data_IF_274856565702
#
_entry.id   IF_274856565702
#
_cell.length_a   1.000
_cell.length_b   1.000
_cell.length_c   1.000
_cell.angle_alpha   90.00
_cell.angle_beta   90.00
_cell.angle_gamma   90.00
#
_symmetry.space_group_name_H-M   'P 1'
#
loop_
_entity.id
_entity.type
_entity.pdbx_description
1 polymer ?
#
# COMPACT_ATOMS: atom_id res chain seq x y z
N UNK A 1 -27.27 -26.62 28.72
CA UNK A 1 -26.68 -25.90 27.16
C UNK A 1 -28.35 -26.06 26.47
N UNK A 2 -28.67 -26.33 26.48
CA UNK A 2 -30.21 -26.42 25.40
C UNK A 2 -30.65 -24.79 25.44
N UNK A 3 -30.89 -24.44 26.52
CA UNK A 3 -31.51 -23.06 26.70
C UNK A 3 -30.64 -21.98 26.15
N UNK A 4 -29.06 -21.96 26.03
CA UNK A 4 -28.17 -20.83 25.86
C UNK A 4 -28.39 -20.01 24.29
N UNK A 5 -28.93 -20.67 23.27
CA UNK A 5 -28.91 -20.45 21.90
C UNK A 5 -30.49 -19.42 21.90
N UNK A 6 -31.39 -20.03 22.92
CA UNK A 6 -32.87 -19.44 22.98
C UNK A 6 -32.72 -18.24 24.05
N UNK A 7 -31.24 -17.94 24.82
CA UNK A 7 -31.15 -17.10 25.77
C UNK A 7 -30.54 -15.79 24.73
N UNK A 8 -29.76 -15.89 24.03
CA UNK A 8 -29.28 -14.94 23.13
C UNK A 8 -30.23 -14.71 21.69
N UNK A 9 -30.89 -15.47 21.22
CA UNK A 9 -32.06 -15.12 20.39
C UNK A 9 -32.68 -13.94 21.03
N UNK A 10 -33.11 -14.25 21.99
CA UNK A 10 -34.38 -13.63 22.84
C UNK A 10 -34.00 -12.40 23.42
N UNK A 11 -32.38 -12.15 23.72
CA UNK A 11 -32.03 -10.67 24.26
C UNK A 11 -31.48 -10.27 22.87
N UNK A 12 -31.31 -10.90 21.57
CA UNK A 12 -31.11 -9.87 20.36
C UNK A 12 -32.36 -9.46 19.92
N UNK A 13 -33.40 -9.92 20.13
CA UNK A 13 -34.70 -9.77 18.99
C UNK A 13 -34.97 -8.08 19.29
N UNK A 14 -34.44 -7.20 20.27
CA UNK A 14 -35.28 -6.05 20.40
C UNK A 14 -34.18 -4.81 20.43
N UNK A 15 -32.93 -5.37 20.23
CA UNK A 15 -31.71 -4.34 20.60
C UNK A 15 -31.18 -2.81 19.96
N UNK A 16 -32.45 -2.57 18.69
CA UNK A 16 -32.87 -1.42 18.01
C UNK A 16 -33.81 -0.76 18.25
N UNK A 17 -34.86 -0.57 18.94
CA UNK A 17 -35.89 0.13 19.20
C UNK A 17 -35.28 1.57 20.08
N UNK A 18 -36.14 2.94 20.29
CA UNK A 18 -35.92 3.77 20.80
C UNK A 18 -36.20 3.72 22.64
N UNK A 19 -37.29 2.68 22.89
CA UNK A 19 -37.50 2.43 24.51
C UNK A 19 -36.55 1.85 24.83
N UNK A 20 -35.41 1.14 23.90
CA UNK A 20 -34.31 -0.07 24.54
C UNK A 20 -33.64 -0.10 24.83
N UNK A 21 -32.75 1.25 25.57
CA UNK A 21 -31.87 1.90 26.56
C UNK A 21 -32.20 1.07 28.19
N UNK A 22 -33.37 0.74 28.11
CA UNK A 22 -33.55 0.69 29.43
C UNK A 22 -33.53 -0.41 29.98
N UNK A 23 -33.88 -1.32 28.77
CA UNK A 23 -33.65 -2.88 29.02
C UNK A 23 -32.31 -3.21 28.69
N UNK A 24 -31.71 -2.78 28.17
CA UNK A 24 -30.05 -3.57 27.38
C UNK A 24 -29.86 -4.01 28.76
N UNK A 25 -29.46 -2.99 29.87
CA UNK A 25 -28.44 -3.72 30.64
C UNK A 25 -29.09 -4.86 30.84
N UNK A 26 -30.37 -5.56 30.97
CA UNK A 26 -30.46 -6.89 31.83
C UNK A 26 -30.64 -7.78 30.60
N UNK A 27 -30.74 -7.00 29.23
CA UNK A 27 -30.16 -8.19 28.39
C UNK A 27 -29.22 -8.23 28.14
N UNK A 28 -27.79 -7.17 28.01
CA UNK A 28 -26.47 -7.63 27.93
C UNK A 28 -26.35 -8.49 28.86
N UNK A 29 -26.51 -8.50 30.52
CA UNK A 29 -26.44 -9.28 31.66
C UNK A 29 -27.00 -10.74 31.07
N UNK A 30 -27.87 -10.83 30.82
CA UNK A 30 -27.95 -12.44 30.51
C UNK A 30 -26.83 -12.77 29.02
N UNK A 31 -26.54 -11.94 28.18
CA UNK A 31 -25.38 -12.44 26.85
C UNK A 31 -23.93 -12.38 28.00
N UNK A 32 -23.83 -11.64 28.37
CA UNK A 32 -23.11 -12.13 29.79
C UNK A 32 -22.71 -13.31 30.27
N UNK A 33 -23.62 -13.48 31.08
CA UNK A 33 -23.90 -14.68 31.78
C UNK A 33 -24.15 -15.80 30.48
N UNK A 34 -24.65 -16.26 29.42
CA UNK A 34 -24.08 -16.90 28.17
C UNK A 34 -22.84 -17.09 28.31
N UNK A 35 -22.11 -16.34 27.99
CA UNK A 35 -20.62 -16.41 28.01
C UNK A 35 -19.86 -17.28 28.89
N UNK A 36 -19.88 -16.29 30.13
CA UNK A 36 -19.70 -17.26 31.21
C UNK A 36 -19.83 -18.81 31.64
N UNK A 37 -21.08 -19.17 31.23
CA UNK A 37 -21.39 -20.19 31.83
C UNK A 37 -20.56 -21.03 30.22
N UNK A 38 -20.26 -20.93 29.18
CA UNK A 38 -19.38 -21.66 27.99
C UNK A 38 -18.21 -21.58 28.34
N UNK A 39 -17.58 -20.69 29.41
CA UNK A 39 -16.20 -21.00 29.65
C UNK A 39 -16.75 -21.81 30.82
N UNK A 40 -17.47 -21.77 31.88
CA UNK A 40 -17.55 -23.19 32.96
C UNK A 40 -17.84 -24.44 32.06
N UNK A 41 -18.31 -24.62 31.39
CA UNK A 41 -18.77 -25.79 30.24
C UNK A 41 -17.35 -26.44 29.38
N UNK A 42 -16.40 -25.08 29.28
CA UNK A 42 -15.29 -25.55 28.93
C UNK A 42 -14.17 -25.97 29.33
N UNK A 43 -14.45 -25.94 30.54
CA UNK A 43 -13.53 -26.74 32.17
C UNK A 43 -14.43 -27.68 32.69
N UNK A 44 -15.19 -28.26 32.44
CA UNK A 44 -16.42 -29.02 33.08
C UNK A 44 -16.98 -30.74 32.37
N UNK A 45 -16.69 -29.69 31.10
CA UNK A 45 -17.48 -30.98 29.66
C UNK A 45 -16.82 -30.27 28.56
N UNK A 46 -15.87 -30.36 28.42
CA UNK A 46 -14.88 -30.06 26.84
C UNK A 46 -15.38 -31.07 25.93
N UNK A 47 -16.48 -31.33 25.38
CA UNK A 47 -17.07 -32.01 24.08
C UNK A 47 -17.43 -31.66 22.78
N UNK A 48 -18.00 -32.29 21.53
CA UNK A 48 -18.20 -31.53 20.45
C UNK A 48 -19.02 -30.90 20.19
N UNK A 49 -20.27 -31.37 21.22
CA UNK A 49 -21.40 -30.87 21.90
C UNK A 49 -21.41 -29.30 21.68
N UNK A 50 -20.57 -29.19 22.56
CA UNK A 50 -20.15 -27.65 23.33
C UNK A 50 -19.10 -26.90 22.34
N UNK A 51 -18.63 -27.49 21.07
CA UNK A 51 -17.97 -26.98 19.89
C UNK A 51 -19.30 -26.18 19.49
N UNK A 52 -20.53 -26.71 18.47
CA UNK A 52 -21.17 -26.77 17.72
C UNK A 52 -22.15 -25.87 18.36
N UNK A 53 -22.88 -25.86 20.10
CA UNK A 53 -23.11 -25.05 20.89
C UNK A 53 -22.63 -23.25 20.74
N UNK A 54 -21.04 -23.37 20.69
CA UNK A 54 -20.27 -22.09 20.62
C UNK A 54 -20.77 -21.35 19.37
N UNK A 55 -20.44 -22.13 18.34
CA UNK A 55 -20.63 -21.98 16.71
C UNK A 55 -22.15 -21.37 16.47
N UNK A 56 -22.88 -21.83 17.06
CA UNK A 56 -24.38 -21.32 16.94
C UNK A 56 -24.46 -19.90 17.93
N UNK A 57 -23.75 -20.07 19.02
CA UNK A 57 -23.89 -18.75 19.52
C UNK A 57 -22.97 -17.60 19.11
N UNK A 58 -22.54 -18.13 18.63
CA UNK A 58 -21.02 -16.76 18.08
C UNK A 58 -21.52 -16.30 16.61
N UNK A 59 -22.49 -17.43 15.82
CA UNK A 59 -23.31 -16.96 14.46
C UNK A 59 -24.63 -15.91 15.11
N UNK A 60 -25.27 -16.35 16.02
CA UNK A 60 -26.00 -15.38 16.48
C UNK A 60 -25.71 -13.95 16.88
N UNK A 61 -24.45 -13.57 17.50
CA UNK A 61 -24.18 -12.63 17.98
C UNK A 61 -23.66 -11.97 17.02
N UNK A 62 -22.75 -12.48 16.23
CA UNK A 62 -22.38 -11.64 15.06
C UNK A 62 -23.52 -11.43 13.91
N UNK A 63 -24.42 -12.11 13.64
CA UNK A 63 -26.05 -11.30 13.25
C UNK A 63 -26.45 -10.64 13.95
N UNK A 64 -26.16 -10.31 15.61
CA UNK A 64 -26.53 -9.12 16.19
C UNK A 64 -25.81 -7.54 15.81
N UNK A 65 -24.50 -8.04 16.02
CA UNK A 65 -23.29 -6.91 15.35
C UNK A 65 -23.69 -6.33 14.20
N UNK A 66 -24.28 -6.95 13.27
CA UNK A 66 -24.84 -6.63 11.69
C UNK A 66 -25.84 -5.97 11.92
N UNK A 67 -27.02 -6.74 12.53
CA UNK A 67 -27.95 -5.63 12.84
C UNK A 67 -28.38 -4.47 14.08
N UNK A 68 -27.58 -4.53 14.70
CA UNK A 68 -27.25 -3.25 15.92
C UNK A 68 -26.45 -1.95 15.22
N UNK A 69 -27.17 -0.79 15.53
CA UNK A 69 -26.08 -0.02 15.48
C UNK A 69 -25.87 1.08 16.77
N UNK A 70 -27.06 0.64 17.94
CA UNK A 70 -26.61 1.35 19.39
C UNK A 70 -25.52 0.49 20.21
N UNK A 71 -25.86 -0.96 20.04
CA UNK A 71 -25.21 -1.48 20.61
C UNK A 71 -23.44 -2.51 19.95
N UNK A 72 -23.82 -2.04 18.90
CA UNK A 72 -22.61 -2.96 17.59
C UNK A 72 -21.11 -3.18 19.04
N UNK A 73 -20.90 -2.41 19.37
CA UNK A 73 -19.57 -2.83 19.91
C UNK A 73 -19.65 -3.25 20.97
N UNK A 74 -19.92 -3.33 22.03
CA UNK A 74 -20.60 -4.33 22.72
C UNK A 74 -20.74 -5.05 22.77
N UNK A 75 -21.38 -5.91 21.86
CA UNK A 75 -21.59 -7.05 20.89
C UNK A 75 -20.31 -7.65 19.62
N UNK A 76 -19.67 -6.86 19.79
CA UNK A 76 -18.39 -7.48 18.77
C UNK A 76 -17.25 -7.96 19.69
N UNK A 77 -17.27 -7.06 20.70
CA UNK A 77 -16.42 -7.48 21.69
C UNK A 77 -16.74 -8.65 22.21
N UNK A 78 -18.16 -9.03 22.64
CA UNK A 78 -18.84 -10.34 23.32
C UNK A 78 -18.64 -11.47 22.36
N UNK A 79 -18.75 -11.16 20.71
CA UNK A 79 -18.84 -12.32 19.66
C UNK A 79 -17.15 -12.23 19.71
N UNK A 80 -16.21 -11.85 19.84
CA UNK A 80 -15.06 -11.78 20.03
C UNK A 80 -14.43 -12.80 21.55
N UNK A 81 -15.41 -12.08 22.61
CA UNK A 81 -14.82 -13.26 23.48
C UNK A 81 -15.67 -14.76 23.72
N UNK A 82 -16.98 -14.76 22.70
CA UNK A 82 -16.75 -15.95 22.42
C UNK A 82 -16.09 -17.06 21.87
N UNK A 83 -16.40 -16.60 20.69
CA UNK A 83 -14.87 -17.29 19.46
C UNK A 83 -13.54 -17.26 20.32
N UNK A 84 -12.98 -16.53 21.10
CA UNK A 84 -12.19 -17.13 21.83
C UNK A 84 -11.85 -18.64 22.70
N UNK A 85 -13.52 -18.58 23.04
CA UNK A 85 -13.75 -19.82 23.80
C UNK A 85 -13.81 -20.90 23.21
N UNK A 86 -14.45 -20.72 21.56
CA UNK A 86 -14.59 -21.27 20.61
C UNK A 86 -13.02 -21.86 20.43
N UNK A 87 -12.57 -21.26 20.07
CA UNK A 87 -10.78 -21.57 19.71
C UNK A 87 -10.15 -22.97 20.82
N UNK A 88 -10.22 -21.87 22.06
CA UNK A 88 -10.30 -23.35 22.94
C UNK A 88 -10.90 -24.65 23.14
N UNK A 89 -12.36 -24.48 22.68
CA UNK A 89 -12.73 -25.84 22.49
C UNK A 89 -12.29 -26.46 21.73
N UNK A 90 -12.13 -26.06 20.25
CA UNK A 90 -11.53 -26.75 19.45
C UNK A 90 -10.29 -27.64 19.97
N UNK A 91 -9.22 -26.95 20.67
CA UNK A 91 -8.11 -27.09 21.08
C UNK A 91 -7.93 -28.33 21.89
N UNK A 92 -9.52 -28.22 22.90
CA UNK A 92 -9.11 -29.68 23.54
C UNK A 92 -9.79 -30.91 23.15
N UNK A 93 -11.00 -30.32 21.73
CA UNK A 93 -11.75 -31.71 21.14
C UNK A 93 -11.58 -31.77 19.85
N UNK A 94 -10.07 -31.15 19.46
CA UNK A 94 -9.62 -31.93 17.98
C UNK A 94 -10.76 -31.88 17.04
N UNK A 95 -11.60 -31.22 16.44
CA UNK A 95 -13.27 -30.99 15.73
C UNK A 95 -12.44 -31.68 14.28
N UNK A 96 -13.37 -31.99 13.39
CA UNK A 96 -12.67 -32.03 11.99
C UNK A 96 -12.01 -30.63 11.27
N UNK A 97 -10.70 -30.66 11.44
CA UNK A 97 -9.83 -29.34 10.73
C UNK A 97 -10.40 -28.68 9.34
N UNK A 98 -11.49 -29.85 8.41
CA UNK A 98 -11.55 -28.87 7.46
C UNK A 98 -12.72 -29.00 7.49
N UNK A 99 -13.75 -29.20 8.13
CA UNK A 99 -14.92 -28.26 8.48
C UNK A 99 -14.50 -27.03 9.13
N UNK A 100 -13.82 -27.27 10.64
CA UNK A 100 -13.41 -25.85 10.97
C UNK A 100 -13.02 -24.75 10.53
N UNK A 101 -11.96 -25.14 9.45
CA UNK A 101 -11.67 -24.30 8.38
C UNK A 101 -12.75 -23.95 7.39
N UNK A 102 -13.55 -24.68 7.03
CA UNK A 102 -14.87 -23.93 5.96
C UNK A 102 -16.21 -23.34 6.83
N UNK A 103 -16.18 -23.49 8.48
CA UNK A 103 -16.78 -22.85 9.39
C UNK A 103 -16.43 -21.50 9.29
N UNK A 104 -14.85 -21.06 9.73
CA UNK A 104 -14.06 -19.79 10.14
C UNK A 104 -13.89 -19.12 9.05
N UNK A 105 -13.75 -19.52 8.01
CA UNK A 105 -14.15 -19.15 6.65
C UNK A 105 -15.40 -18.39 6.41
N UNK A 106 -16.37 -19.11 6.11
CA UNK A 106 -17.86 -18.70 6.45
C UNK A 106 -18.23 -17.86 7.60
N UNK A 107 -17.99 -17.84 8.46
CA UNK A 107 -18.01 -17.06 9.74
C UNK A 107 -17.63 -15.68 9.34
N UNK A 108 -16.01 -15.63 8.76
CA UNK A 108 -15.59 -14.14 8.19
C UNK A 108 -16.19 -13.77 7.21
N UNK A 109 -16.64 -14.76 6.20
CA UNK A 109 -17.49 -13.94 5.21
C UNK A 109 -18.84 -13.45 5.00
N UNK A 110 -19.41 -13.79 6.20
CA UNK A 110 -20.98 -13.70 6.00
C UNK A 110 -20.97 -12.53 7.22
N UNK A 111 -20.13 -12.57 8.21
CA UNK A 111 -20.02 -11.36 9.13
C UNK A 111 -18.58 -10.72 9.36
N UNK A 112 -18.19 -9.79 8.14
CA UNK A 112 -16.90 -9.24 7.91
C UNK A 112 -16.74 -8.50 9.32
N UNK A 113 -17.90 -7.58 9.80
CA UNK A 113 -17.85 -6.91 10.96
C UNK A 113 -17.36 -7.43 12.47
N UNK A 114 -17.87 -8.14 12.88
CA UNK A 114 -17.01 -8.81 14.06
C UNK A 114 -18.16 -10.60 14.07
N UNK A 115 -17.10 -11.39 14.47
CA UNK A 115 -16.06 -11.55 15.25
C UNK A 115 -14.59 -11.47 14.44
N UNK A 116 -13.33 -10.89 14.68
CA UNK A 116 -12.24 -11.61 14.13
C UNK A 116 -12.00 -12.30 14.57
N UNK A 117 -11.56 -13.05 13.21
CA UNK A 117 -11.12 -14.56 13.40
C UNK A 117 -9.58 -14.30 13.65
N UNK A 118 -8.89 -15.01 14.36
CA UNK A 118 -7.19 -14.90 14.29
C UNK A 118 -6.59 -16.83 14.26
N UNK A 119 -5.57 -16.61 12.91
CA UNK A 119 -5.54 -18.15 12.82
C UNK A 119 -4.36 -18.86 13.51
N UNK A 120 -4.12 -17.85 14.29
CA UNK A 120 -2.89 -18.09 15.41
C UNK A 120 -3.68 -19.41 16.57
N UNK A 121 -4.98 -18.21 16.73
CA UNK A 121 -5.60 -18.95 17.76
C UNK A 121 -6.31 -20.37 17.91
N UNK A 122 -6.45 -20.98 16.01
CA UNK A 122 -6.66 -22.10 15.89
C UNK A 122 -5.84 -23.02 15.42
N UNK A 123 -4.65 -22.32 15.59
CA UNK A 123 -3.25 -23.38 14.55
C UNK A 123 -3.43 -24.51 15.04
N UNK A 124 -3.38 -24.93 16.20
CA UNK A 124 -3.45 -26.75 16.50
C UNK A 124 -4.72 -27.23 16.08
N UNK A 125 -5.79 -26.57 16.55
CA UNK A 125 -7.16 -27.10 15.90
C UNK A 125 -7.32 -27.57 14.74
N UNK A 126 -6.69 -26.42 13.53
CA UNK A 126 -6.66 -26.24 12.16
C UNK A 126 -5.61 -27.56 11.31
N UNK A 127 -4.73 -27.96 12.21
CA UNK A 127 -3.42 -28.41 12.18
C UNK A 127 -3.09 -28.16 10.21
N UNK A 128 -2.26 -28.91 9.87
CA UNK A 128 -1.77 -28.45 8.17
C UNK A 128 -2.54 -29.05 7.19
N UNK A 129 -3.89 -29.75 7.20
CA UNK A 129 -4.81 -30.24 6.61
C UNK A 129 -5.85 -29.23 6.83
N UNK A 130 -6.47 -28.76 7.83
CA UNK A 130 -7.47 -27.29 7.82
C UNK A 130 -6.87 -26.32 7.33
N UNK A 131 -5.52 -25.77 7.58
CA UNK A 131 -4.87 -24.86 6.99
C UNK A 131 -4.93 -25.08 5.65
N UNK A 132 -4.40 -26.12 4.94
CA UNK A 132 -4.54 -25.96 3.72
C UNK A 132 -5.60 -25.91 3.13
N UNK A 133 -6.71 -26.32 4.18
CA UNK A 133 -8.19 -26.49 3.31
C UNK A 133 -8.82 -24.74 3.25
N UNK A 134 -8.61 -24.21 4.24
CA UNK A 134 -8.99 -22.47 4.42
C UNK A 134 -8.22 -22.18 3.47
N UNK A 135 -7.16 -22.25 3.19
CA UNK A 135 -6.26 -21.66 1.93
C UNK A 135 -6.64 -21.31 0.91
N UNK A 136 -6.58 -23.28 -0.24
CA UNK A 136 -7.28 -23.40 -1.34
C UNK A 136 -8.52 -22.84 -1.53
N UNK A 137 -9.37 -22.67 -0.26
CA UNK A 137 -10.38 -22.04 -0.22
C UNK A 137 -10.91 -20.84 -0.53
N UNK A 138 -9.78 -20.03 0.16
CA UNK A 138 -9.96 -18.29 0.77
C UNK A 138 -9.14 -17.74 -0.62
N UNK A 139 -8.16 -18.61 -1.58
CA UNK A 139 -7.09 -18.32 -2.94
C UNK A 139 -8.70 -18.38 -3.79
N UNK A 140 -9.13 -19.33 -3.69
CA UNK A 140 -10.09 -19.98 -4.95
C UNK A 140 -11.04 -18.71 -4.94
N UNK A 141 -11.74 -18.20 -3.81
CA UNK A 141 -12.61 -17.25 -3.88
C UNK A 141 -12.50 -15.92 -3.81
N UNK A 142 -10.48 -15.48 -3.63
CA UNK A 142 -9.81 -14.40 -3.70
C UNK A 142 -9.15 -13.89 -5.38
N UNK A 143 -8.59 -14.72 -5.89
CA UNK A 143 -7.93 -14.95 -7.38
C UNK A 143 -9.16 -14.38 -8.59
N UNK A 144 -10.28 -15.08 -8.26
CA UNK A 144 -11.37 -14.31 -9.49
C UNK A 144 -11.11 -12.93 -9.68
N UNK A 145 -11.37 -12.35 -8.02
CA UNK A 145 -12.02 -10.98 -8.32
C UNK A 145 -11.41 -9.89 -9.00
N UNK A 146 -11.96 -8.56 -9.64
CA UNK A 146 -11.01 -7.49 -10.40
C UNK A 146 -9.95 -7.11 -9.92
N UNK A 147 -8.98 -6.96 -10.38
CA UNK A 147 -8.11 -5.63 -9.85
C UNK A 147 -8.69 -4.70 -10.68
N UNK A 148 -8.23 -3.70 -9.71
CA UNK A 148 -8.67 -2.03 -9.55
C UNK A 148 -7.61 -1.67 -10.60
N UNK A 149 -7.43 -0.89 -11.56
CA UNK A 149 -6.76 -0.53 -12.43
C UNK A 149 -6.20 0.96 -12.29
N UNK A 150 -5.76 1.26 -12.77
CA UNK A 150 -5.04 2.75 -12.22
C UNK A 150 -5.29 3.51 -12.92
N UNK A 151 -5.61 4.92 -11.93
CA UNK A 151 -7.01 6.00 -12.33
C UNK A 151 -8.15 5.58 -11.81
N UNK A 152 -8.88 4.14 -11.65
CA UNK A 152 -10.35 3.91 -11.44
C UNK A 152 -10.35 3.86 -9.68
N UNK A 153 -11.67 3.92 -9.60
CA UNK A 153 -12.17 4.21 -8.10
C UNK A 153 -12.86 2.41 -7.83
N UNK A 154 -12.18 1.65 -7.02
CA UNK A 154 -12.86 0.46 -6.89
C UNK A 154 -14.15 0.59 -6.07
N UNK A 155 -15.00 -0.13 -6.17
CA UNK A 155 -16.12 -0.54 -5.58
C UNK A 155 -16.19 -1.55 -4.56
N UNK A 156 -15.13 -1.04 -3.22
CA UNK A 156 -15.64 -1.97 -2.12
C UNK A 156 -16.87 -2.16 -1.53
N UNK A 157 -17.07 -3.51 -1.94
CA UNK A 157 -18.66 -4.07 -1.97
C UNK A 157 -18.07 -4.51 -0.37
N UNK A 158 -19.36 -5.49 0.47
CA UNK A 158 -19.31 -5.73 1.74
C UNK A 158 -17.90 -7.17 1.34
N UNK A 159 -18.56 -8.12 0.15
CA UNK A 159 -18.07 -9.35 -0.20
C UNK A 159 -16.25 -9.42 -0.42
N UNK A 160 -16.12 -8.02 -1.09
CA UNK A 160 -14.60 -7.87 -1.46
C UNK A 160 -13.85 -6.94 0.10
N UNK A 161 -14.38 -6.76 0.51
CA UNK A 161 -13.61 -6.33 2.01
C UNK A 161 -13.98 -7.28 2.93
N UNK A 162 -14.32 -8.58 2.87
CA UNK A 162 -14.50 -9.51 4.08
C UNK A 162 -13.20 -10.63 3.40
N UNK A 163 -13.30 -10.93 1.99
CA UNK A 163 -12.00 -11.49 1.30
C UNK A 163 -11.00 -10.76 1.62
N UNK A 164 -10.63 -9.71 1.80
CA UNK A 164 -9.46 -8.70 2.05
C UNK A 164 -8.69 -9.18 2.95
N UNK A 165 -9.93 -9.02 4.15
CA UNK A 165 -9.86 -8.89 5.58
C UNK A 165 -8.93 -10.64 5.72
N UNK A 166 -9.82 -11.77 5.07
CA UNK A 166 -9.20 -13.14 5.54
C UNK A 166 -7.86 -13.30 4.64
N UNK A 167 -7.46 -12.91 3.57
CA UNK A 167 -6.10 -13.19 2.73
C UNK A 167 -4.93 -12.22 3.43
N UNK A 168 -5.19 -11.02 4.17
CA UNK A 168 -4.53 -10.39 4.55
C UNK A 168 -4.39 -11.42 5.98
N UNK A 169 -5.09 -11.41 7.01
CA UNK A 169 -4.63 -12.89 8.48
C UNK A 169 -4.14 -13.96 7.86
N UNK A 170 -4.62 -14.19 6.56
CA UNK A 170 -3.65 -15.88 6.01
C UNK A 170 -2.49 -15.67 5.86
N UNK A 171 -2.44 -14.24 4.92
CA UNK A 171 -0.56 -13.92 4.66
C UNK A 171 0.43 -13.91 5.54
N UNK A 172 -0.52 -12.86 6.60
CA UNK A 172 0.72 -12.59 7.74
C UNK A 172 0.54 -13.75 8.87
N UNK A 173 -0.01 -14.67 9.09
CA UNK A 173 -0.20 -15.89 9.79
C UNK A 173 0.92 -16.90 8.65
N UNK A 174 0.62 -16.87 8.00
CA UNK A 174 1.79 -18.36 7.07
C UNK A 174 3.11 -17.39 6.44
N UNK A 175 2.95 -16.19 7.31
CA UNK A 175 4.32 -15.59 6.56
C UNK A 175 4.47 -15.05 4.80
N UNK A 176 3.30 -15.77 4.38
CA UNK A 176 3.52 -15.70 3.17
C UNK A 176 3.56 -14.85 1.94
N UNK A 177 4.16 -14.06 1.44
CA UNK A 177 5.01 -13.51 0.67
C UNK A 177 4.13 -13.13 -0.69
N UNK A 178 3.70 -14.64 -1.40
CA UNK A 178 3.04 -14.52 -2.62
C UNK A 178 1.47 -14.67 -2.17
N UNK A 179 1.58 -14.94 -1.48
CA UNK A 179 -0.32 -14.26 -0.58
C UNK A 179 -0.55 -13.04 -0.55
N UNK A 180 0.77 -11.89 -0.04
CA UNK A 180 0.80 -10.75 0.15
C UNK A 180 0.89 -10.18 -1.06
N UNK A 181 2.10 -11.01 -2.20
CA UNK A 181 1.80 -9.82 -3.42
C UNK A 181 0.07 -9.98 -3.89
N UNK A 182 -0.30 -11.13 -3.80
CA UNK A 182 -1.77 -11.75 -4.31
C UNK A 182 -2.41 -10.26 -3.81
N UNK A 183 -2.72 -10.26 -2.84
CA UNK A 183 -3.34 -9.31 -2.10
C UNK A 183 -3.33 -7.60 -2.64
N UNK A 184 -2.07 -6.91 -2.75
CA UNK A 184 -1.36 -6.18 -2.95
C UNK A 184 -1.78 -6.13 -4.61
N UNK A 185 -1.78 -6.84 -5.32
CA UNK A 185 -1.75 -6.90 -6.86
C UNK A 185 -3.67 -6.53 -7.13
N UNK A 186 -4.80 -6.66 -6.34
CA UNK A 186 -6.19 -6.32 -6.47
C UNK A 186 -5.94 -4.82 -6.12
N UNK A 187 -5.17 -4.07 -5.89
CA UNK A 187 -5.58 -2.61 -5.76
C UNK A 187 -4.31 -1.82 -6.38
N UNK A 188 -4.63 -1.48 -7.54
CA UNK A 188 -3.62 -1.11 -8.60
C UNK A 188 -3.90 0.32 -9.02
N UNK A 189 -5.16 0.96 -8.04
CA UNK A 189 -5.28 2.47 -8.34
C UNK A 189 -4.31 3.46 -8.35
N UNK A 190 -3.76 3.66 -7.84
CA UNK A 190 -2.45 4.32 -7.81
C UNK A 190 -0.66 4.09 -8.20
N UNK A 191 -0.31 4.49 -7.97
CA UNK A 191 1.45 4.90 -8.06
C UNK A 191 2.36 3.91 -7.00
N UNK A 192 1.55 4.31 -5.62
CA UNK A 192 1.80 3.98 -4.69
C UNK A 192 1.81 2.36 -4.50
N UNK A 193 0.73 1.96 -4.65
CA UNK A 193 0.24 0.81 -5.00
C UNK A 193 1.15 -0.31 -5.42
N UNK A 194 2.09 -0.02 -6.52
CA UNK A 194 3.19 0.05 -7.42
C UNK A 194 3.83 -0.24 -6.57
N UNK A 195 4.51 0.87 -5.83
CA UNK A 195 5.70 0.88 -5.32
C UNK A 195 5.65 -0.45 -3.69
N UNK A 196 4.39 0.05 -3.60
CA UNK A 196 4.02 -1.45 -2.74
C UNK A 196 4.27 -2.57 -3.02
N UNK A 197 4.15 -3.12 -3.75
CA UNK A 197 4.26 -4.09 -4.67
C UNK A 197 6.05 -4.54 -4.55
N UNK A 198 6.52 -3.32 -5.38
CA UNK A 198 7.81 -3.95 -5.84
C UNK A 198 8.84 -3.23 -4.33
N UNK A 199 7.99 -3.12 -3.22
CA UNK A 199 9.51 -3.21 -1.96
C UNK A 199 9.10 -4.64 -1.26
N UNK A 200 7.89 -5.19 -1.19
CA UNK A 200 7.76 -6.23 -1.00
C UNK A 200 8.43 -7.22 -1.57
N UNK A 201 8.37 -7.52 -2.78
CA UNK A 201 9.53 -8.45 -3.69
C UNK A 201 11.04 -7.92 -3.44
N UNK A 202 11.82 -6.83 -3.26
CA UNK A 202 12.65 -6.18 -3.11
C UNK A 202 12.85 -6.81 -1.44
N UNK A 203 12.50 -6.34 -0.46
CA UNK A 203 12.97 -7.08 0.94
C UNK A 203 12.84 -8.68 1.18
N UNK A 204 12.20 -9.29 0.23
CA UNK A 204 11.83 -10.87 0.01
C UNK A 204 13.03 -11.63 -1.37
N UNK A 205 13.90 -10.63 -1.68
CA UNK A 205 15.12 -10.70 -2.40
C UNK A 205 14.68 -11.29 -3.91
N UNK A 206 13.39 -10.61 -4.67
CA UNK A 206 12.82 -11.41 -5.34
C UNK A 206 12.99 -9.87 -6.65
N UNK A 207 14.35 -9.76 -6.88
CA UNK A 207 14.98 -8.06 -7.32
C UNK A 207 14.43 -7.59 -8.86
N UNK A 208 14.57 -8.94 -9.57
CA UNK A 208 13.56 -8.85 -10.79
C UNK A 208 12.50 -8.37 -11.44
N UNK A 209 11.31 -9.03 -10.41
CA UNK A 209 10.41 -8.87 -10.54
C UNK A 209 9.43 -7.94 -9.53
N UNK A 210 10.77 -7.32 -8.76
CA UNK A 210 10.48 -5.88 -8.41
C UNK A 210 10.60 -4.80 -9.16
N UNK A 211 11.97 -4.93 -10.06
CA UNK A 211 12.43 -4.11 -11.29
C UNK A 211 11.24 -4.22 -12.89
N UNK A 212 10.22 -4.83 -12.45
CA UNK A 212 9.46 -5.68 -13.39
C UNK A 212 8.50 -4.58 -13.16
N UNK A 213 7.70 -4.85 -11.63
CA UNK A 213 6.63 -3.84 -10.96
C UNK A 213 7.28 -2.37 -10.82
N UNK A 214 8.33 -1.96 -10.92
CA UNK A 214 8.63 -0.52 -10.59
C UNK A 214 8.20 -0.08 -12.09
N UNK A 215 9.04 -1.11 -12.75
CA UNK A 215 8.52 -0.30 -14.93
C UNK A 215 6.79 -0.39 -15.10
N UNK A 216 6.43 -1.39 -14.86
CA UNK A 216 4.88 -1.04 -14.97
C UNK A 216 4.36 0.43 -13.96
N UNK A 217 4.55 0.24 -12.92
CA UNK A 217 4.36 1.56 -12.04
C UNK A 217 4.62 2.85 -12.98
N UNK A 218 5.62 3.07 -13.31
CA UNK A 218 6.25 4.04 -13.97
C UNK A 218 5.40 4.25 -15.22
N UNK A 219 5.39 3.62 -16.26
CA UNK A 219 3.99 2.53 -17.03
C UNK A 219 3.17 3.82 -16.51
N UNK A 220 2.27 3.20 -15.99
CA UNK A 220 0.98 3.65 -15.53
C UNK A 220 0.65 5.38 -14.96
N UNK A 221 1.91 5.62 -14.25
CA UNK A 221 1.95 6.94 -13.20
C UNK A 221 2.54 8.17 -14.49
N UNK A 222 3.21 7.66 -15.12
CA UNK A 222 3.78 8.71 -16.54
C UNK A 222 4.37 9.80 -16.26
N UNK A 223 5.17 9.50 -15.35
CA UNK A 223 6.11 10.46 -14.13
C UNK A 223 4.99 11.68 -12.93
N UNK A 224 4.04 11.10 -12.83
CA UNK A 224 3.41 11.98 -11.79
C UNK A 224 3.39 10.89 -10.63
N UNK A 225 2.73 11.48 -9.57
CA UNK A 225 2.71 10.50 -8.55
C UNK A 225 3.84 10.02 -7.87
N UNK A 226 3.69 8.72 -7.52
CA UNK A 226 5.00 7.76 -7.20
C UNK A 226 5.90 7.87 -7.74
N UNK A 227 6.10 8.34 -8.79
CA UNK A 227 7.37 7.79 -9.96
C UNK A 227 8.23 8.39 -9.40
N UNK A 228 8.65 9.15 -8.75
CA UNK A 228 10.09 9.76 -7.59
C UNK A 228 10.54 8.46 -7.13
N UNK A 229 9.53 8.21 -6.29
CA UNK A 229 9.96 7.04 -5.15
C UNK A 229 10.11 5.23 -6.24
N UNK A 230 9.47 5.12 -7.19
CA UNK A 230 9.71 3.89 -8.02
C UNK A 230 11.23 4.20 -8.58
N UNK A 231 11.44 5.15 -9.19
CA UNK A 231 12.88 5.79 -9.81
C UNK A 231 14.08 5.59 -8.41
N UNK A 232 13.81 5.88 -7.57
CA UNK A 232 14.57 5.22 -6.04
C UNK A 232 14.29 4.23 -6.21
N UNK A 233 13.82 3.31 -5.88
CA UNK A 233 13.90 1.45 -5.93
C UNK A 233 14.49 0.97 -6.91
N UNK A 234 14.09 1.34 -7.69
CA UNK A 234 14.94 0.99 -9.03
C UNK A 234 16.37 1.72 -9.49
N UNK A 235 16.69 2.80 -9.09
CA UNK A 235 18.59 3.16 -8.69
C UNK A 235 18.95 2.42 -7.82
N UNK A 236 18.13 2.44 -6.44
CA UNK A 236 18.80 1.83 -5.54
C UNK A 236 19.20 0.07 -5.38
N UNK A 237 18.05 -0.54 -6.20
CA UNK A 237 17.91 -1.63 -6.88
C UNK A 237 19.16 -2.64 -7.91
N UNK A 238 19.38 -1.28 -8.80
CA UNK A 238 20.21 -1.75 -9.83
C UNK A 238 22.16 -1.42 -8.75
N UNK A 239 22.02 -0.39 -8.26
CA UNK A 239 23.04 -0.16 -7.81
C UNK A 239 23.88 -1.42 -6.73
N UNK A 240 22.38 -1.66 -5.88
CA UNK A 240 22.67 -3.30 -5.08
C UNK A 240 23.18 -4.57 -5.86
N UNK A 241 22.68 -4.86 -6.82
CA UNK A 241 23.19 -5.43 -8.07
C UNK A 241 24.14 -4.90 -9.15
N UNK A 242 24.97 -4.00 -8.38
CA UNK A 242 26.55 -3.37 -9.49
C UNK A 242 26.20 -3.21 -11.09
N UNK A 243 25.24 -2.90 -10.85
CA UNK A 243 24.66 -2.03 -12.63
C UNK A 243 24.50 -0.89 -12.48
N UNK A 244 25.34 0.13 -12.62
CA UNK A 244 24.95 1.58 -12.40
C UNK A 244 25.22 2.09 -13.93
N UNK A 245 24.97 1.56 -14.64
CA UNK A 245 24.81 2.07 -16.26
C UNK A 245 23.42 1.51 -16.21
N UNK A 246 22.70 0.77 -15.86
CA UNK A 246 20.92 0.31 -15.63
C UNK A 246 20.17 1.54 -14.40
N UNK A 247 20.87 1.30 -13.53
CA UNK A 247 20.44 3.29 -12.62
C UNK A 247 20.85 4.43 -13.25
N UNK A 248 21.59 4.61 -14.33
CA UNK A 248 21.49 6.03 -14.92
C UNK A 248 20.27 5.79 -16.09
N UNK A 249 20.47 4.81 -16.69
CA UNK A 249 19.18 4.47 -17.72
C UNK A 249 18.03 4.81 -17.62
N UNK A 250 17.35 4.42 -15.88
CA UNK A 250 16.15 4.57 -15.27
C UNK A 250 16.33 5.96 -15.16
N UNK A 251 16.82 6.68 -14.38
CA UNK A 251 16.99 8.31 -14.54
C UNK A 251 16.39 9.02 -16.08
N UNK A 252 17.45 8.66 -16.77
CA UNK A 252 17.48 8.73 -18.35
C UNK A 252 15.84 8.91 -18.94
N UNK A 253 15.34 7.50 -18.94
CA UNK A 253 14.54 7.33 -19.79
C UNK A 253 13.04 8.23 -18.69
N UNK A 254 12.93 8.33 -17.45
CA UNK A 254 11.99 9.02 -16.70
C UNK A 254 12.39 10.21 -17.07
N UNK A 255 13.69 10.84 -17.14
CA UNK A 255 13.54 12.63 -17.46
C UNK A 255 12.46 13.02 -18.53
N UNK A 256 13.59 12.01 -19.96
CA UNK A 256 12.42 11.93 -20.94
C UNK A 256 11.02 11.90 -21.10
N UNK A 257 10.72 10.72 -20.15
CA UNK A 257 9.06 10.83 -20.46
C UNK A 257 8.18 12.47 -19.80
N UNK A 258 8.89 12.67 -18.57
CA UNK A 258 8.86 13.75 -17.93
C UNK A 258 10.02 14.30 -17.51
N UNK A 259 10.58 15.90 -17.91
CA UNK A 259 11.55 16.53 -17.22
C UNK A 259 11.07 16.65 -16.04
N UNK A 260 12.14 16.44 -14.71
CA UNK A 260 11.70 16.91 -13.69
C UNK A 260 13.18 16.94 -12.73
N UNK A 261 13.98 18.36 -12.21
CA UNK A 261 14.88 18.82 -11.37
C UNK A 261 15.47 17.18 -10.65
N UNK A 262 14.65 16.46 -10.16
CA UNK A 262 15.22 15.74 -9.22
C UNK A 262 15.88 14.50 -9.84
N UNK A 263 15.01 14.16 -10.81
CA UNK A 263 15.51 13.05 -11.52
C UNK A 263 16.91 13.76 -12.63
N UNK A 264 17.32 14.77 -12.78
CA UNK A 264 18.33 15.31 -13.71
C UNK A 264 19.49 15.61 -12.03
N UNK A 265 18.91 15.69 -10.92
CA UNK A 265 20.07 15.97 -9.89
C UNK A 265 20.54 14.19 -9.94
N UNK A 266 19.72 13.28 -9.55
CA UNK A 266 19.67 11.72 -9.72
C UNK A 266 20.63 11.27 -10.43
N UNK A 267 20.29 11.26 -11.74
CA UNK A 267 21.48 10.88 -13.03
C UNK A 267 22.70 11.75 -12.80
N UNK A 268 22.55 13.14 -12.64
CA UNK A 268 23.81 13.96 -12.11
C UNK A 268 25.10 13.24 -11.11
N UNK A 269 24.08 12.76 -9.90
CA UNK A 269 25.04 12.53 -9.12
C UNK A 269 25.26 11.01 -9.02
N UNK A 270 24.55 10.00 -10.02
CA UNK A 270 25.58 8.73 -10.56
C UNK A 270 26.90 8.69 -11.58
N UNK A 271 26.42 9.84 -12.10
CA UNK A 271 27.84 9.53 -12.71
C UNK A 271 28.33 10.90 -12.94
N UNK A 272 28.78 12.10 -12.27
CA UNK A 272 28.94 13.62 -12.09
C UNK A 272 30.59 13.36 -12.17
N UNK A 273 31.53 12.50 -11.08
CA UNK A 273 33.09 11.86 -11.19
C UNK A 273 32.80 11.32 -12.38
N UNK A 274 32.84 11.36 -13.48
CA UNK A 274 32.65 10.07 -14.83
C UNK A 274 32.78 10.58 -16.01
N UNK A 275 33.62 10.23 -16.84
CA UNK A 275 33.61 10.54 -18.53
C UNK A 275 32.01 10.94 -18.74
N UNK A 276 30.88 10.07 -18.00
CA UNK A 276 29.68 9.94 -19.27
C UNK A 276 29.19 11.15 -18.73
N UNK A 277 29.53 12.11 -17.73
CA UNK A 277 28.23 12.96 -17.21
C UNK A 277 28.42 14.22 -18.87
N UNK A 278 29.52 14.31 -18.95
CA UNK A 278 29.38 16.19 -19.76
C UNK A 278 28.12 14.96 -21.25
N UNK A 279 28.42 13.81 -21.92
CA UNK A 279 27.66 13.61 -22.95
C UNK A 279 26.15 13.37 -22.62
N UNK A 280 25.89 12.73 -21.48
CA UNK A 280 24.39 12.40 -20.58
C UNK A 280 24.07 14.08 -20.34
N UNK A 281 24.37 15.00 -19.47
CA UNK A 281 24.53 16.12 -19.45
C UNK A 281 23.51 16.68 -20.94
N UNK A 282 24.54 16.90 -21.89
CA UNK A 282 24.10 17.47 -23.18
C UNK A 282 22.71 16.81 -23.66
N UNK A 283 22.20 15.42 -23.57
CA UNK A 283 21.53 14.93 -23.77
C UNK A 283 20.12 15.22 -23.44
N UNK A 284 20.48 15.55 -21.97
CA UNK A 284 19.14 15.74 -21.13
C UNK A 284 18.57 17.09 -21.29
N UNK A 285 19.17 18.18 -21.70
CA UNK A 285 19.61 19.82 -21.63
C UNK A 285 18.97 19.64 -23.41
N UNK A 286 19.55 18.96 -24.21
CA UNK A 286 18.61 19.04 -25.91
C UNK A 286 17.25 18.23 -25.75
N UNK A 287 17.10 17.67 -25.02
CA UNK A 287 15.72 16.72 -24.88
C UNK A 287 14.83 18.36 -24.50
N UNK A 288 15.33 19.17 -23.46
CA UNK A 288 14.50 19.97 -23.00
C UNK A 288 14.29 21.03 -24.23
N UNK A 289 15.10 21.55 -24.52
CA UNK A 289 15.59 22.43 -25.82
C UNK A 289 14.25 22.15 -26.96
N UNK A 290 14.28 20.23 -26.89
CA UNK A 290 13.90 20.17 -28.53
C UNK A 290 11.93 20.14 -27.90
N UNK A 291 11.94 19.78 -26.35
CA UNK A 291 10.43 20.07 -26.17
C UNK A 291 9.81 21.35 -25.63
N UNK A 292 10.06 22.09 -25.58
CA UNK A 292 9.86 23.59 -25.17
C UNK A 292 8.53 23.75 -24.81
N UNK A 293 8.03 22.54 -24.14
CA UNK A 293 7.19 23.15 -23.07
C UNK A 293 7.02 23.85 -22.10
N UNK A 294 6.27 24.92 -21.31
CA UNK A 294 6.57 25.31 -19.84
C UNK A 294 6.63 24.81 -19.27
N UNK A 295 6.86 23.72 -19.09
CA UNK A 295 7.59 22.66 -18.28
C UNK A 295 8.94 22.58 -18.17
N UNK A 296 9.23 22.04 -19.34
CA UNK A 296 10.75 21.78 -19.94
C UNK A 296 11.52 23.14 -20.02
N UNK A 297 10.85 24.26 -20.28
CA UNK A 297 11.97 25.34 -20.19
C UNK A 297 11.64 25.60 -18.19
N UNK A 298 11.13 25.88 -17.75
CA UNK A 298 10.76 25.45 -15.77
C UNK A 298 12.27 24.84 -15.85
N UNK A 299 11.88 23.42 -15.77
CA UNK A 299 13.23 22.78 -15.32
C UNK A 299 14.34 23.00 -15.82
N UNK A 300 14.91 24.17 -17.30
CA UNK A 300 15.94 23.96 -17.72
C UNK A 300 16.26 25.05 -17.15
N UNK A 301 15.78 26.27 -16.94
CA UNK A 301 15.57 27.35 -15.96
C UNK A 301 16.79 26.99 -14.76
N UNK A 302 16.04 25.95 -13.89
CA UNK A 302 16.18 25.52 -12.56
C UNK A 302 17.71 24.41 -12.91
N UNK A 303 18.16 24.12 -13.78
CA UNK A 303 19.16 22.98 -13.84
C UNK A 303 20.36 24.36 -14.51
N UNK A 304 19.58 25.26 -15.02
CA UNK A 304 21.08 26.30 -15.08
C UNK A 304 21.34 27.26 -14.17
N UNK A 305 20.02 27.41 -12.94
CA UNK A 305 20.59 28.04 -11.95
C UNK A 305 21.40 26.99 -10.58
N UNK A 306 20.91 25.73 -11.02
CA UNK A 306 21.74 24.84 -10.21
C UNK A 306 23.17 24.45 -10.73
N UNK A 307 23.70 24.46 -11.98
CA UNK A 307 25.11 24.75 -12.30
C UNK A 307 25.45 26.28 -11.82
N UNK A 308 25.38 27.25 -12.28
CA UNK A 308 25.60 28.51 -11.96
C UNK A 308 26.30 28.61 -10.45
N UNK A 309 25.51 27.82 -9.68
CA UNK A 309 25.71 27.87 -8.38
C UNK A 309 27.14 27.10 -7.74
N UNK A 310 27.56 26.18 -8.63
CA UNK A 310 28.65 25.21 -8.34
C UNK A 310 29.72 25.65 -8.70
N UNK A 311 29.93 26.68 -9.45
CA UNK A 311 31.35 27.41 -9.97
C UNK A 311 32.27 26.72 -10.19
N UNK A 312 32.33 26.29 -11.52
CA UNK A 312 33.65 26.29 -12.24
C UNK A 312 33.84 27.41 -13.78
N UNK A 313 35.39 27.62 -14.13
CA UNK A 313 35.68 27.97 -14.91
C UNK A 313 35.16 27.30 -16.66
N UNK A 314 35.29 25.59 -16.92
CA UNK A 314 34.85 25.28 -17.52
C UNK A 314 33.50 25.56 -17.57
N UNK A 315 32.75 25.65 -16.66
CA UNK A 315 30.96 25.46 -16.99
C UNK A 315 30.72 27.18 -17.10
N UNK A 316 31.39 28.06 -17.23
CA UNK A 316 30.77 29.25 -17.27
C UNK A 316 30.64 29.52 -19.07
N UNK A 317 30.89 28.83 -20.12
CA UNK A 317 31.11 28.86 -21.32
C UNK A 317 29.58 28.12 -21.78
N UNK A 318 29.36 27.02 -21.26
CA UNK A 318 28.34 26.20 -21.26
C UNK A 318 26.99 27.20 -20.98
N UNK A 319 27.10 27.77 -19.52
CA UNK A 319 26.33 28.43 -19.16
C UNK A 319 25.53 29.57 -19.83
N UNK A 320 26.28 30.20 -20.64
CA UNK A 320 26.03 31.18 -21.16
C UNK A 320 25.81 30.95 -22.69
N UNK A 321 25.85 29.54 -23.27
CA UNK A 321 25.04 28.76 -24.58
C UNK A 321 24.07 28.47 -24.10
N UNK A 322 23.61 27.74 -22.78
CA UNK A 322 22.39 27.59 -21.91
C UNK A 322 21.39 28.58 -21.80
N UNK A 323 22.32 30.15 -21.39
CA UNK A 323 21.40 30.94 -21.48
C UNK A 323 21.01 31.69 -22.61
N UNK A 324 21.85 31.50 -23.80
CA UNK A 324 21.10 31.87 -24.80
C UNK A 324 20.02 30.75 -25.31
N UNK A 325 20.24 29.66 -25.39
CA UNK A 325 19.27 28.98 -25.59
C UNK A 325 17.49 29.47 -24.98
N UNK A 326 17.97 29.44 -23.64
CA UNK A 326 16.86 29.79 -22.98
C UNK A 326 16.28 31.28 -23.18
N UNK A 327 16.63 32.49 -23.66
CA UNK A 327 16.82 33.45 -24.18
C UNK A 327 15.10 33.37 -25.52
N UNK A 328 15.98 32.17 -26.21
CA UNK A 328 15.32 31.73 -27.62
C UNK A 328 13.69 31.07 -27.54
N UNK A 329 13.80 30.10 -26.10
CA UNK A 329 12.60 29.57 -25.61
C UNK A 329 11.59 30.36 -24.66
N UNK A 330 11.90 31.47 -24.22
CA UNK A 330 11.19 32.16 -23.43
C UNK A 330 11.42 33.85 -23.63
N UNK A 331 11.15 34.17 -24.92
CA UNK A 331 11.73 35.77 -25.13
C UNK A 331 11.10 36.89 -24.10
N UNK A 332 9.83 36.50 -24.14
CA UNK A 332 9.38 37.65 -23.28
C UNK A 332 9.47 37.78 -22.04
N UNK A 333 9.63 36.51 -21.11
CA UNK A 333 10.21 36.43 -19.55
C UNK A 333 11.55 36.31 -19.32
N UNK A 334 12.48 36.57 -20.37
CA UNK A 334 14.36 36.41 -20.24
C UNK A 334 14.57 37.17 -19.66
N UNK A 335 14.54 38.29 -19.76
CA UNK A 335 15.11 39.77 -18.96
C UNK A 335 14.95 39.78 -17.89
N UNK A 336 13.15 39.36 -17.55
CA UNK A 336 13.11 39.54 -16.18
C UNK A 336 13.74 38.10 -15.37
N UNK A 337 13.82 36.58 -15.95
CA UNK A 337 14.99 35.86 -15.40
C UNK A 337 16.27 36.27 -15.47
N UNK A 338 16.71 36.86 -16.53
CA UNK A 338 18.05 37.24 -16.42
C UNK A 338 18.48 38.39 -15.69
N UNK A 339 17.42 39.35 -15.02
CA UNK A 339 17.96 40.38 -13.95
C UNK A 339 17.64 39.89 -12.42
N UNK A 340 17.09 38.18 -12.54
CA UNK A 340 16.86 37.85 -11.14
C UNK A 340 18.02 36.94 -11.21
N UNK A 341 18.90 36.06 -12.10
CA UNK A 341 20.06 36.27 -12.10
C UNK A 341 21.08 36.53 -11.88
N UNK A 342 21.70 37.71 -12.33
CA UNK A 342 22.19 38.74 -12.14
C UNK A 342 22.08 39.74 -10.57
N UNK A 343 21.12 39.81 -9.98
CA UNK A 343 21.10 40.17 -8.81
C UNK A 343 21.29 38.98 -7.40
N UNK A 344 21.00 37.76 -8.38
CA UNK A 344 21.82 36.71 -7.21
C UNK A 344 22.67 36.38 -6.74
N UNK A 345 23.58 37.02 -8.04
CA UNK A 345 25.11 36.64 -8.45
C UNK A 345 26.26 38.18 -8.44
N UNK A 346 25.02 39.16 -7.88
CA UNK A 346 26.36 40.09 -7.52
C UNK A 346 27.76 40.37 -7.30
N UNK A 347 28.27 39.26 -6.32
CA UNK A 347 29.25 39.25 -6.06
C UNK A 347 30.08 38.06 -7.20
N UNK A 348 29.87 37.70 -8.05
CA UNK A 348 30.27 36.79 -8.71
C UNK A 348 31.55 37.84 -10.30
N UNK A 349 31.83 38.54 -10.04
CA UNK A 349 32.09 39.63 -10.79
C UNK A 349 32.35 38.89 -12.81
N UNK A 350 33.18 37.93 -12.69
CA UNK A 350 33.54 36.81 -13.56
C UNK A 350 32.26 36.46 -14.49
N UNK A 351 31.57 35.82 -13.99
CA UNK A 351 29.93 35.64 -14.51
C UNK A 351 29.17 37.37 -15.40
N UNK A 352 29.56 38.03 -14.69
CA UNK A 352 29.00 39.46 -14.88
C UNK A 352 29.60 40.22 -16.00
N UNK A 353 31.12 40.03 -16.15
CA UNK A 353 31.84 40.60 -16.95
C UNK A 353 31.49 39.42 -18.33
N UNK A 354 31.00 37.74 -18.53
CA UNK A 354 31.03 37.41 -19.32
C UNK A 354 29.82 37.46 -20.08
N UNK A 355 28.83 37.74 -19.21
CA UNK A 355 27.60 38.00 -19.65
C UNK A 355 27.53 39.08 -20.20
N UNK A 356 28.12 40.46 -19.88
CA UNK A 356 28.17 41.63 -20.54
C UNK A 356 29.29 41.13 -21.91
N UNK A 357 29.77 40.93 -22.01
CA UNK A 357 30.80 40.27 -22.73
C UNK A 357 30.14 39.80 -24.29
N UNK A 358 28.93 39.14 -23.50
CA UNK A 358 28.50 38.14 -24.73
C UNK A 358 26.83 38.93 -24.81
N UNK A 359 26.51 39.63 -24.21
CA UNK A 359 25.39 40.88 -24.82
C UNK A 359 24.18 40.17 -23.90
N UNK A 360 24.42 39.86 -22.66
CA UNK A 360 23.21 39.69 -21.99
C UNK A 360 23.41 40.76 -20.91
#
# INVERSE_FOLDING_TARGET
>A
MDSLPATVASALVEADDEADDAAWPARWQALTAVSVELQSLLVTDPGPRLVALIEEIVTQLADGVAASRRHRVELAELAHRVLTTHARACAETAPDPRRLADWLLDLQLHHPEAPDVSLAAYARALDDEGLATYRERAVALFEPLPVIGFGETGRYDRARWALLRVMEELAEYTEDVDLQLLVLSKDLSSGWHYLQVATVLRDNDRSDEALEWVERGLRAVGGRGAALRLIDLAVEEHLRRGSPGRAVQVCREAFFLRPNLDVYLKARALVVHTDDWPPLRAELVQHLVQDGSRLAVEVYRRIVEVELARRGIEEQDLVVEWLAQLRGLQPDAFADYLDHIKSRHVADRELLDELSRRGF
#
